data_IF_534175185882
#
_entry.id   IF_534175185882
#
_cell.length_a   1.000
_cell.length_b   1.000
_cell.length_c   1.000
_cell.angle_alpha   90.00
_cell.angle_beta   90.00
_cell.angle_gamma   90.00
#
_symmetry.space_group_name_H-M   'P 1'
#
loop_
_entity.id
_entity.type
_entity.pdbx_description
1 polymer ?
#
# COMPACT_ATOMS: atom_id res chain seq x y z
N UNK A 1 -10.86 -6.68 13.25
CA UNK A 1 -9.21 -7.11 13.11
C UNK A 1 -9.12 -8.46 12.96
N UNK A 2 -9.58 -9.05 13.85
CA UNK A 2 -9.41 -10.68 13.34
C UNK A 2 -9.61 -10.92 11.82
N UNK A 3 -10.95 -10.61 11.55
CA UNK A 3 -11.54 -10.93 10.32
C UNK A 3 -11.04 -10.46 9.31
N UNK A 4 -10.61 -9.25 9.25
CA UNK A 4 -9.77 -7.96 8.23
C UNK A 4 -8.10 -8.89 8.24
N UNK A 5 -7.81 -9.53 9.44
CA UNK A 5 -6.15 -9.93 9.04
C UNK A 5 -6.56 -11.39 8.10
N UNK A 6 -7.58 -12.44 8.74
CA UNK A 6 -7.79 -13.33 7.93
C UNK A 6 -8.08 -13.07 6.39
N UNK A 7 -8.67 -12.08 6.15
CA UNK A 7 -9.00 -11.93 4.51
C UNK A 7 -7.93 -11.90 3.96
N UNK A 8 -6.72 -11.12 4.31
CA UNK A 8 -6.16 -10.72 3.77
C UNK A 8 -4.83 -11.78 3.56
N UNK A 9 -4.67 -12.27 4.80
CA UNK A 9 -4.21 -13.93 4.46
C UNK A 9 -4.38 -14.39 3.47
N UNK A 10 -5.65 -14.77 3.15
CA UNK A 10 -6.94 -15.31 1.88
C UNK A 10 -6.29 -14.23 0.58
N UNK A 11 -6.19 -13.48 0.10
CA UNK A 11 -5.92 -12.87 -0.70
C UNK A 11 -4.52 -13.28 -0.94
N UNK A 12 -3.90 -12.91 0.06
CA UNK A 12 -1.97 -13.74 -0.34
C UNK A 12 -1.77 -14.34 -0.49
N UNK A 13 -2.83 -15.61 -0.62
CA UNK A 13 -2.66 -17.02 -1.01
C UNK A 13 -3.00 -17.54 -1.98
N UNK A 14 -4.45 -16.70 -2.53
CA UNK A 14 -5.30 -16.96 -3.46
C UNK A 14 -4.79 -16.36 -4.71
N UNK A 15 -4.83 -15.26 -4.84
CA UNK A 15 -4.16 -14.43 -5.66
C UNK A 15 -3.21 -14.74 -6.66
N UNK A 16 -2.96 -13.98 -7.69
CA UNK A 16 -1.52 -13.87 -8.29
C UNK A 16 -0.46 -13.03 -7.55
N UNK A 17 0.64 -13.41 -7.81
CA UNK A 17 2.28 -12.53 -6.76
C UNK A 17 2.07 -11.44 -7.53
N UNK A 18 1.36 -10.77 -7.19
CA UNK A 18 1.24 -9.02 -8.13
C UNK A 18 2.42 -8.35 -7.62
N UNK A 19 3.12 -7.28 -8.66
CA UNK A 19 4.04 -6.48 -8.18
C UNK A 19 4.01 -5.67 -7.67
N UNK A 20 4.88 -5.19 -6.65
CA UNK A 20 4.76 -4.34 -5.56
C UNK A 20 4.71 -2.69 -6.52
N UNK A 21 3.73 -2.09 -6.28
CA UNK A 21 3.99 -0.51 -6.91
C UNK A 21 5.17 0.13 -7.14
N UNK A 22 5.24 0.54 -8.29
CA UNK A 22 7.11 1.13 -8.08
C UNK A 22 7.05 2.20 -7.36
N UNK A 23 6.14 3.05 -7.07
CA UNK A 23 6.36 4.29 -5.81
C UNK A 23 6.95 3.44 -4.39
N UNK A 24 5.55 2.21 -3.80
CA UNK A 24 6.47 1.54 -2.80
C UNK A 24 7.31 0.78 -2.69
N UNK A 25 8.34 0.41 -4.28
CA UNK A 25 9.63 -0.22 -3.79
C UNK A 25 10.74 0.17 -3.34
N UNK A 26 11.78 0.00 -2.41
CA UNK A 26 12.62 0.39 -2.56
C UNK A 26 13.84 0.54 -3.36
N UNK A 27 14.43 1.80 -3.51
CA UNK A 27 15.17 1.92 -3.93
C UNK A 27 16.84 2.23 -3.77
N UNK A 28 17.20 1.16 -2.65
CA UNK A 28 18.41 0.85 -2.35
C UNK A 28 19.69 1.32 -3.10
N UNK A 29 19.70 1.34 -4.31
CA UNK A 29 20.97 1.79 -4.88
C UNK A 29 20.91 3.38 -5.45
N UNK A 30 22.03 3.96 -5.93
CA UNK A 30 21.47 4.91 -6.41
C UNK A 30 21.00 5.18 -7.90
N UNK A 31 21.45 4.00 -8.92
CA UNK A 31 21.28 3.85 -10.11
C UNK A 31 19.84 3.33 -10.00
N UNK A 32 18.92 3.07 -9.07
CA UNK A 32 17.80 2.86 -8.90
C UNK A 32 16.98 4.04 -8.72
N UNK A 33 17.39 5.18 -7.75
CA UNK A 33 17.15 6.43 -7.62
C UNK A 33 17.79 6.98 -8.68
N UNK A 34 17.59 7.20 -9.81
CA UNK A 34 17.96 7.68 -11.07
C UNK A 34 17.02 7.15 -12.42
N UNK A 35 17.03 5.85 -12.09
CA UNK A 35 15.97 5.36 -13.11
C UNK A 35 14.50 5.52 -12.32
N UNK A 36 13.91 6.20 -11.65
CA UNK A 36 13.13 6.86 -11.14
C UNK A 36 12.62 6.00 -10.21
N UNK A 37 12.77 4.94 -9.62
CA UNK A 37 12.75 3.86 -8.61
C UNK A 37 12.61 4.66 -6.91
N UNK A 38 11.01 4.80 -6.77
CA UNK A 38 11.26 5.63 -5.08
C UNK A 38 11.18 7.33 -5.47
N UNK A 39 11.37 7.94 -6.63
CA UNK A 39 11.25 9.18 -6.63
C UNK A 39 9.76 9.77 -6.88
N UNK A 40 8.29 8.69 -7.08
CA UNK A 40 7.08 8.76 -6.43
C UNK A 40 6.60 8.34 -5.70
N UNK A 41 7.56 8.00 -4.64
CA UNK A 41 7.07 8.01 -2.97
C UNK A 41 6.70 9.24 -2.44
N UNK A 42 5.41 9.10 -2.41
CA UNK A 42 4.93 10.38 -1.67
C UNK A 42 5.10 10.05 -0.12
N UNK A 43 5.70 10.82 0.81
CA UNK A 43 6.20 10.95 1.91
C UNK A 43 5.20 11.66 2.96
N UNK A 44 4.33 10.91 3.32
CA UNK A 44 3.29 11.07 4.12
C UNK A 44 3.01 12.05 5.15
N UNK A 45 4.74 12.35 5.61
CA UNK A 45 5.10 13.39 6.59
C UNK A 45 5.30 14.55 6.01
N UNK A 46 5.61 14.83 4.79
CA UNK A 46 5.74 15.82 4.06
C UNK A 46 4.17 16.95 3.78
N UNK A 47 2.91 15.09 3.67
CA UNK A 47 2.30 16.25 2.95
C UNK A 47 1.33 16.64 3.87
N UNK A 48 -0.04 18.00 3.44
CA UNK A 48 -0.39 18.30 4.75
C UNK A 48 -1.40 17.14 5.43
N UNK A 49 -1.47 17.24 6.47
CA UNK A 49 -2.00 16.79 7.95
C UNK A 49 -1.44 14.62 7.92
N UNK A 50 0.13 14.80 7.26
CA UNK A 50 0.47 13.99 7.58
C UNK A 50 0.12 12.27 6.38
N UNK A 51 -0.73 12.74 5.57
CA UNK A 51 -1.49 11.57 4.95
C UNK A 51 -1.17 11.86 3.13
N UNK A 52 -0.95 11.05 2.63
CA UNK A 52 -0.89 11.24 1.14
C UNK A 52 -1.65 10.90 0.69
N UNK A 53 -3.23 12.06 0.55
CA UNK A 53 -4.02 11.69 0.06
C UNK A 53 -4.14 11.34 -1.53
N UNK A 54 -4.66 10.44 -2.31
CA UNK A 54 -4.91 9.73 -3.32
C UNK A 54 -3.67 8.39 -3.63
N UNK A 55 -2.83 8.46 -2.08
CA UNK A 55 -1.87 7.48 -2.76
C UNK A 55 -2.67 6.33 -3.17
N UNK A 56 -2.09 5.01 -3.82
CA UNK A 56 -2.51 3.61 -3.98
C UNK A 56 -1.60 3.12 -3.90
N UNK A 57 -1.37 2.28 -1.89
CA UNK A 57 -0.81 1.24 -1.97
C UNK A 57 -0.75 -0.14 -1.98
N UNK A 58 -2.37 -0.47 -2.58
CA UNK A 58 -2.61 -2.05 -3.10
C UNK A 58 -2.13 -1.77 -4.74
N UNK A 59 -1.43 -2.59 -5.22
CA UNK A 59 -1.43 -3.01 -6.81
C UNK A 59 -2.84 -2.73 -6.99
N UNK A 60 -2.79 -2.52 -8.66
CA UNK A 60 -3.51 -1.93 -9.23
C UNK A 60 -5.12 -2.88 -9.43
N UNK A 61 -4.65 -3.71 -9.28
CA UNK A 61 -5.66 -5.30 -9.38
C UNK A 61 -6.37 -5.68 -8.40
N UNK A 62 -5.54 -4.34 -7.21
CA UNK A 62 -6.54 -4.68 -5.54
C UNK A 62 -6.93 -2.90 -5.26
N UNK A 63 -6.57 -2.29 -5.97
CA UNK A 63 -6.78 -0.85 -5.59
C UNK A 63 -7.94 -0.50 -4.88
N UNK A 64 -9.37 -0.90 -5.13
CA UNK A 64 -10.21 -0.74 -4.22
C UNK A 64 -10.97 -2.43 -3.18
N UNK A 65 -9.73 -2.77 -2.97
CA UNK A 65 -9.59 -3.60 -1.67
C UNK A 65 -9.71 -2.62 -0.15
N UNK A 66 -10.88 -3.55 0.63
CA UNK A 66 -10.95 -3.17 1.99
C UNK A 66 -11.31 -4.26 2.44
N UNK A 67 -10.32 -4.60 3.65
CA UNK A 67 -10.51 -5.48 4.81
C UNK A 67 -10.85 -5.09 5.98
N UNK A 68 -10.13 -3.70 6.21
CA UNK A 68 -10.82 -3.54 7.85
C UNK A 68 -12.00 -2.37 7.18
N UNK A 69 -13.13 -3.18 8.31
CA UNK A 69 -14.21 -2.55 8.56
C UNK A 69 -14.62 -2.45 10.24
N UNK A 70 -14.45 -1.06 10.47
CA UNK A 70 -14.36 -1.13 11.82
C UNK A 70 -16.01 -0.81 12.40
N UNK A 71 -16.23 -1.77 13.47
CA UNK A 71 -17.66 -1.89 14.03
C UNK A 71 -17.69 -0.18 15.06
N UNK A 72 -18.89 -0.30 15.36
CA UNK A 72 -19.28 0.59 16.17
C UNK A 72 -19.22 0.66 17.61
N UNK A 73 -18.06 -0.27 18.44
CA UNK A 73 -17.98 -0.59 19.24
C UNK A 73 -16.80 -0.28 19.64
N UNK A 74 -16.18 0.73 20.62
CA UNK A 74 -15.15 1.34 20.90
C UNK A 74 -14.91 2.12 20.39
N UNK A 75 -14.42 3.46 21.28
CA UNK A 75 -13.96 4.86 20.88
C UNK A 75 -12.30 4.58 21.09
#
# INVERSE_FOLDING_TARGET
>A
MYTAFKAALADARDRPDYDVPVHLRNAPTKLMKEMGYGQEYRYAHDEPNAYAAGEQYFPQEMAQTRYYHPTNRGA
#
